data_IF_293421834698
#
_entry.id   IF_293421834698
#
_cell.length_a   1.000
_cell.length_b   1.000
_cell.length_c   1.000
_cell.angle_alpha   90.00
_cell.angle_beta   90.00
_cell.angle_gamma   90.00
#
_symmetry.space_group_name_H-M   'P 1'
#
loop_
_entity.id
_entity.type
_entity.pdbx_description
1 polymer ?
#
# COMPACT_ATOMS: atom_id res chain seq x y z
N UNK A 1 -30.42 -8.83 88.73
CA UNK A 1 -29.34 -8.40 87.55
C UNK A 1 -29.22 -9.43 86.33
N UNK A 2 -29.94 -8.55 85.43
CA UNK A 2 -29.66 -8.91 83.66
C UNK A 2 -28.64 -8.24 82.94
N UNK A 3 -27.79 -8.95 82.70
CA UNK A 3 -26.47 -8.59 81.63
C UNK A 3 -27.02 -8.26 80.40
N UNK A 4 -27.06 -7.57 79.80
CA UNK A 4 -27.18 -7.07 78.51
C UNK A 4 -25.94 -7.03 77.55
N UNK A 5 -25.67 -8.23 77.01
CA UNK A 5 -24.38 -8.43 76.01
C UNK A 5 -24.59 -7.69 74.74
N UNK A 6 -23.98 -6.88 74.53
CA UNK A 6 -23.96 -6.04 73.19
C UNK A 6 -23.06 -6.96 71.87
N UNK A 7 -24.07 -7.15 71.02
CA UNK A 7 -23.65 -7.67 70.05
C UNK A 7 -22.69 -6.47 68.87
N UNK A 8 -21.65 -6.66 68.19
CA UNK A 8 -21.09 -6.06 68.03
C UNK A 8 -20.89 -6.54 66.24
N UNK A 9 -21.86 -6.09 65.59
CA UNK A 9 -21.76 -6.57 64.12
C UNK A 9 -20.71 -5.56 62.99
N UNK A 10 -19.51 -6.18 63.01
CA UNK A 10 -19.06 -5.77 62.25
C UNK A 10 -19.66 -5.91 60.75
N UNK A 11 -19.50 -4.69 60.23
CA UNK A 11 -20.39 -4.78 58.37
C UNK A 11 -18.91 -4.74 57.65
N UNK A 12 -18.27 -5.91 56.86
CA UNK A 12 -17.32 -6.04 56.16
C UNK A 12 -18.14 -5.71 54.65
N UNK A 13 -17.61 -4.34 54.37
CA UNK A 13 -17.72 -3.44 53.28
C UNK A 13 -16.59 -4.39 51.83
N UNK A 14 -17.30 -5.12 51.55
CA UNK A 14 -16.25 -5.81 50.40
C UNK A 14 -15.76 -4.59 49.18
N UNK A 15 -15.04 -4.11 48.92
CA UNK A 15 -15.02 -3.19 47.77
C UNK A 15 -14.31 -4.59 46.47
N UNK A 16 -15.41 -4.56 45.61
CA UNK A 16 -14.91 -5.31 44.08
C UNK A 16 -14.32 -4.21 43.44
N UNK A 17 -13.15 -4.51 43.43
CA UNK A 17 -12.45 -3.54 42.62
C UNK A 17 -12.69 -3.80 41.01
N UNK A 18 -13.78 -3.86 40.52
CA UNK A 18 -13.63 -4.12 38.84
C UNK A 18 -12.61 -3.04 37.97
N UNK A 19 -11.47 -4.10 38.04
CA UNK A 19 -10.70 -3.95 37.09
C UNK A 19 -10.77 -3.99 35.71
N UNK A 20 -11.09 -2.78 34.72
CA UNK A 20 -11.24 -2.88 33.32
C UNK A 20 -10.03 -3.19 32.73
N UNK A 21 -9.77 -4.66 32.17
CA UNK A 21 -8.68 -5.23 31.09
C UNK A 21 -9.54 -4.35 30.16
N UNK A 22 -8.51 -3.09 29.77
CA UNK A 22 -8.34 -2.77 28.68
C UNK A 22 -7.28 -3.53 27.82
N UNK A 23 -7.89 -4.23 26.53
CA UNK A 23 -7.53 -4.71 25.97
C UNK A 23 -6.91 -4.24 24.91
N UNK A 24 -5.44 -3.73 24.99
CA UNK A 24 -5.33 -3.27 23.98
C UNK A 24 -4.81 -4.17 22.82
N UNK A 25 -6.02 -3.56 21.43
CA UNK A 25 -5.70 -4.33 20.71
C UNK A 25 -4.41 -4.02 20.04
N UNK A 26 -2.87 -4.90 19.67
CA UNK A 26 -2.16 -4.29 19.01
C UNK A 26 -2.35 -4.20 17.62
N UNK A 27 -2.40 -2.94 16.88
CA UNK A 27 -2.65 -2.69 15.91
C UNK A 27 -1.19 -4.06 15.06
N UNK A 28 -1.82 -5.07 14.20
CA UNK A 28 -1.23 -5.94 13.27
C UNK A 28 -0.82 -4.67 12.60
N UNK A 29 0.70 -4.62 12.76
CA UNK A 29 1.00 -3.46 11.41
C UNK A 29 0.74 -4.82 10.35
N UNK A 30 -0.18 -4.30 9.14
CA UNK A 30 -0.41 -4.94 7.84
C UNK A 30 0.98 -5.26 7.20
N UNK A 31 1.22 -6.69 7.96
CA UNK A 31 2.23 -7.32 7.00
C UNK A 31 2.81 -7.67 5.67
N UNK A 32 2.10 -6.50 4.35
CA UNK A 32 1.65 -6.81 3.45
C UNK A 32 2.93 -6.60 2.67
N UNK A 33 3.20 -7.27 1.51
CA UNK A 33 4.06 -7.11 0.95
C UNK A 33 4.17 -7.23 -0.41
N UNK A 34 5.31 -6.51 -1.33
CA UNK A 34 5.25 -6.31 -2.64
C UNK A 34 6.44 -6.91 -3.11
N UNK A 35 6.17 -7.93 -4.60
CA UNK A 35 7.63 -8.58 -4.87
C UNK A 35 6.80 -8.44 -6.56
N UNK A 36 8.02 -9.42 -7.37
CA UNK A 36 8.14 -9.73 -8.76
C UNK A 36 8.62 -10.99 -9.03
N UNK A 37 8.47 -11.68 -9.44
CA UNK A 37 9.22 -13.33 -10.40
C UNK A 37 10.23 -12.82 -11.25
N UNK A 38 10.36 -10.88 -11.63
CA UNK A 38 11.22 -10.68 -12.63
C UNK A 38 12.50 -10.24 -11.89
N UNK A 39 12.64 -9.48 -11.23
CA UNK A 39 13.28 -8.67 -10.45
C UNK A 39 13.28 -8.57 -9.02
N UNK A 40 14.19 -8.76 -7.74
CA UNK A 40 14.25 -8.16 -6.24
C UNK A 40 14.51 -6.95 -6.45
N UNK A 41 13.77 -6.85 -5.09
CA UNK A 41 13.88 -5.51 -4.38
C UNK A 41 15.33 -4.64 -4.17
N UNK A 42 15.43 -3.56 -4.71
CA UNK A 42 16.49 -3.30 -4.75
C UNK A 42 17.92 -3.78 -6.34
N UNK A 43 17.05 -4.74 -6.93
CA UNK A 43 17.93 -5.45 -7.93
C UNK A 43 17.28 -4.49 -9.47
N UNK A 44 17.84 -5.35 -10.73
CA UNK A 44 18.41 -4.64 -11.79
C UNK A 44 16.93 -5.20 -12.51
N UNK A 45 16.10 -3.76 -12.78
CA UNK A 45 14.88 -4.14 -14.28
C UNK A 45 15.51 -4.80 -15.33
N UNK A 46 14.60 -6.07 -15.70
CA UNK A 46 14.69 -6.44 -16.96
C UNK A 46 14.44 -5.66 -17.97
N UNK A 47 15.66 -5.72 -19.07
CA UNK A 47 15.05 -4.95 -20.56
C UNK A 47 13.75 -4.73 -20.85
N UNK A 48 13.14 -5.92 -20.61
CA UNK A 48 11.91 -5.69 -21.23
C UNK A 48 10.87 -5.01 -21.06
N UNK A 49 10.71 -4.65 -19.88
CA UNK A 49 10.00 -3.70 -19.10
C UNK A 49 10.38 -2.31 -19.26
N UNK A 50 11.75 -1.79 -19.81
CA UNK A 50 11.90 -0.74 -20.12
C UNK A 50 11.96 -0.18 -21.62
N UNK A 51 12.12 1.22 -21.80
CA UNK A 51 12.10 1.77 -22.81
C UNK A 51 13.19 1.41 -24.06
N UNK A 52 14.04 0.07 -23.44
CA UNK A 52 14.76 -0.15 -24.82
C UNK A 52 14.35 -2.02 -24.84
N UNK A 53 13.25 -2.14 -24.05
CA UNK A 53 12.43 -3.64 -24.43
C UNK A 53 10.78 -3.17 -25.09
N UNK A 54 9.84 -4.04 -24.63
CA UNK A 54 8.75 -3.91 -24.81
C UNK A 54 7.93 -2.88 -24.03
N UNK A 55 8.45 -2.25 -23.50
CA UNK A 55 7.73 -0.86 -22.36
C UNK A 55 6.61 -1.57 -21.81
N UNK A 56 6.70 -3.39 -21.39
CA UNK A 56 5.31 -3.30 -20.47
C UNK A 56 5.44 -3.43 -19.17
N UNK A 57 4.43 -3.71 -17.92
CA UNK A 57 4.39 -4.05 -16.88
C UNK A 57 5.02 -5.14 -16.53
N UNK A 58 5.75 -5.06 -15.31
CA UNK A 58 6.02 -6.43 -15.27
C UNK A 58 4.94 -6.89 -14.23
N UNK A 59 5.03 -8.53 -14.09
CA UNK A 59 4.10 -9.33 -13.26
C UNK A 59 4.40 -8.69 -11.50
N UNK A 60 3.57 -8.67 -11.01
CA UNK A 60 3.84 -8.33 -9.49
C UNK A 60 2.71 -9.14 -8.68
N UNK A 61 3.06 -9.71 -7.88
CA UNK A 61 2.86 -10.64 -6.05
C UNK A 61 2.49 -9.54 -5.39
N UNK A 62 1.09 -9.82 -4.32
CA UNK A 62 1.19 -8.95 -3.49
C UNK A 62 0.42 -9.78 -2.42
N UNK A 63 1.22 -10.15 -1.27
CA UNK A 63 0.71 -10.78 -0.43
C UNK A 63 0.60 -10.17 1.32
N UNK A 64 -0.58 -10.73 1.92
CA UNK A 64 -0.02 -9.99 3.13
C UNK A 64 -1.90 -8.82 3.21
N UNK A 65 -2.66 -9.33 2.05
CA UNK A 65 -3.60 -7.80 2.05
C UNK A 65 -4.52 -8.04 3.32
N UNK A 66 -4.51 -6.84 3.80
CA UNK A 66 -5.39 -6.57 5.06
C UNK A 66 -6.87 -6.97 4.94
N UNK A 67 -7.58 -7.74 5.76
CA UNK A 67 -8.81 -7.77 5.84
C UNK A 67 -9.81 -6.57 6.16
N UNK A 68 -10.95 -6.40 4.91
CA UNK A 68 -11.56 -5.63 5.37
C UNK A 68 -10.98 -4.48 3.99
N UNK A 69 -10.11 -4.89 2.58
CA UNK A 69 -9.28 -4.58 1.86
C UNK A 69 -10.59 -4.14 1.08
N UNK A 70 -11.01 -3.38 0.01
CA UNK A 70 -12.01 -3.30 -1.10
C UNK A 70 -11.66 -3.32 -2.32
N UNK A 71 -10.45 -2.42 -2.74
CA UNK A 71 -9.72 -2.10 -4.06
C UNK A 71 -8.10 -1.69 -3.48
N UNK A 72 -7.36 -1.83 -4.60
CA UNK A 72 -6.03 -1.32 -4.51
C UNK A 72 -5.94 -0.79 -5.44
N UNK A 73 -4.66 0.65 -5.55
CA UNK A 73 -4.10 1.12 -6.05
C UNK A 73 -2.83 0.92 -6.06
N UNK A 74 -1.93 1.54 -7.63
CA UNK A 74 -0.75 1.26 -7.83
C UNK A 74 -0.27 2.59 -8.15
N UNK A 75 0.87 3.10 -7.78
CA UNK A 75 2.15 4.46 -8.85
C UNK A 75 3.11 3.74 -8.50
N UNK A 76 3.38 3.75 -9.90
CA UNK A 76 5.18 3.59 -10.27
C UNK A 76 5.78 5.26 -10.53
N UNK A 77 6.60 5.78 -9.92
CA UNK A 77 7.28 6.72 -10.07
C UNK A 77 9.02 6.39 -10.00
N UNK A 78 9.76 7.51 -10.28
CA UNK A 78 11.19 8.05 -10.57
C UNK A 78 11.80 9.09 -9.67
N UNK A 79 12.18 8.88 -8.73
CA UNK A 79 12.59 10.37 -7.85
C UNK A 79 14.11 10.52 -7.99
N UNK A 80 14.17 9.78 -8.68
CA UNK A 80 16.12 10.52 -9.30
C UNK A 80 15.79 11.22 -10.53
N UNK A 81 14.61 11.24 -11.69
CA UNK A 81 14.74 12.03 -12.24
C UNK A 81 14.76 13.49 -12.34
N UNK A 82 15.65 13.96 -13.46
CA UNK A 82 16.27 15.51 -13.46
C UNK A 82 15.30 16.59 -13.22
N UNK A 83 13.95 16.70 -13.74
CA UNK A 83 13.04 17.27 -13.74
C UNK A 83 11.95 17.14 -12.20
N UNK A 84 12.32 16.54 -11.56
CA UNK A 84 11.66 15.83 -10.20
C UNK A 84 11.17 14.47 -10.75
N UNK A 85 10.08 14.00 -9.38
CA UNK A 85 9.58 12.60 -9.19
C UNK A 85 8.48 12.96 -10.92
N UNK A 86 9.08 11.83 -11.71
CA UNK A 86 8.35 11.38 -12.72
C UNK A 86 7.84 10.12 -12.53
N UNK A 87 6.55 10.18 -12.53
CA UNK A 87 5.36 9.64 -12.87
C UNK A 87 5.46 8.57 -13.99
N UNK A 88 5.18 6.98 -13.54
CA UNK A 88 5.55 6.12 -14.98
C UNK A 88 4.08 5.77 -15.14
N UNK A 89 3.25 5.30 -14.11
CA UNK A 89 2.44 4.42 -13.76
C UNK A 89 1.23 4.90 -12.76
N UNK A 90 0.18 4.89 -12.78
CA UNK A 90 -0.85 4.97 -11.54
C UNK A 90 -2.15 3.68 -12.67
N UNK A 91 -2.61 3.72 -11.49
CA UNK A 91 -4.04 2.81 -11.48
C UNK A 91 -4.55 2.59 -10.24
N UNK A 92 -6.17 2.63 -10.34
CA UNK A 92 -6.79 2.52 -9.04
C UNK A 92 -7.84 1.73 -9.09
N UNK A 93 -9.10 1.12 -8.35
CA UNK A 93 -10.07 0.15 -8.57
C UNK A 93 -9.23 -0.65 -8.98
N UNK A 94 -8.15 -1.49 -8.61
CA UNK A 94 -7.99 -2.79 -8.69
C UNK A 94 -8.52 -3.73 -8.22
N UNK A 95 -9.19 -4.53 -8.68
CA UNK A 95 -9.50 -5.87 -7.96
C UNK A 95 -8.91 -6.41 -6.76
N UNK A 96 -9.05 -6.91 -5.68
CA UNK A 96 -8.79 -7.35 -4.79
C UNK A 96 -7.70 -8.63 -5.15
N UNK A 97 -6.82 -8.84 -5.39
CA UNK A 97 -6.03 -10.09 -5.96
C UNK A 97 -4.85 -10.63 -5.70
N UNK A 98 -4.25 -11.37 -5.88
CA UNK A 98 -3.08 -11.72 -4.78
C UNK A 98 -1.75 -11.47 -5.90
N UNK A 99 -2.32 -10.28 -6.81
CA UNK A 99 -1.31 -9.85 -7.98
C UNK A 99 -2.02 -9.26 -8.81
N UNK A 100 -0.61 -8.59 -10.19
CA UNK A 100 -0.65 -7.96 -11.06
C UNK A 100 -0.07 -8.74 -12.20
N UNK A 101 -0.85 -9.01 -13.47
CA UNK A 101 -0.52 -10.03 -14.55
C UNK A 101 1.00 -9.01 -15.64
N UNK A 102 1.18 -9.93 -16.03
CA UNK A 102 2.60 -9.25 -16.45
C UNK A 102 1.95 -8.23 -17.92
N UNK A 103 1.68 -7.18 -18.40
CA UNK A 103 0.93 -6.46 -19.65
C UNK A 103 -0.13 -6.21 -19.80
N UNK A 104 -0.79 -6.19 -18.21
CA UNK A 104 -2.02 -6.05 -18.06
C UNK A 104 -2.52 -4.81 -17.71
N UNK A 105 -3.75 -4.77 -17.93
CA UNK A 105 -4.24 -3.19 -16.91
C UNK A 105 -4.98 -3.70 -16.06
N UNK A 106 -4.91 -3.76 -14.82
CA UNK A 106 -5.38 -4.59 -13.88
C UNK A 106 -6.61 -3.37 -13.24
N UNK A 107 -6.74 -2.43 -13.44
CA UNK A 107 -7.86 -1.32 -13.07
C UNK A 107 -7.55 -0.24 -14.00
N UNK A 108 -8.57 0.94 -13.70
CA UNK A 108 -8.69 1.98 -13.48
C UNK A 108 -7.38 3.01 -14.25
N UNK A 109 -7.08 3.57 -15.38
CA UNK A 109 -5.41 4.09 -15.40
C UNK A 109 -5.69 5.57 -14.99
N UNK A 110 -4.63 6.35 -14.66
CA UNK A 110 -4.66 7.63 -14.73
C UNK A 110 -3.15 7.85 -15.31
N UNK A 111 -3.50 9.31 -15.01
CA UNK A 111 -2.15 9.95 -16.34
C UNK A 111 -0.93 10.22 -15.82
N UNK A 112 0.19 9.42 -16.37
CA UNK A 112 1.43 9.86 -16.33
C UNK A 112 2.19 11.12 -16.48
N UNK A 113 3.21 10.98 -16.12
CA UNK A 113 3.98 12.37 -16.34
C UNK A 113 4.10 12.35 -18.07
N UNK A 114 4.30 11.63 -18.77
CA UNK A 114 4.31 11.49 -20.46
C UNK A 114 2.59 11.91 -20.67
N UNK A 115 1.43 12.66 -20.24
CA UNK A 115 0.60 12.55 -20.47
C UNK A 115 -0.64 11.48 -21.00
N UNK A 116 0.23 10.32 -21.23
CA UNK A 116 -0.34 9.20 -20.97
C UNK A 116 -1.14 8.40 -20.34
N UNK A 117 -2.28 7.45 -20.81
CA UNK A 117 -2.86 6.66 -19.21
C UNK A 117 -2.55 4.79 -19.46
N UNK A 118 -1.50 4.77 -19.66
CA UNK A 118 -0.77 3.11 -19.49
C UNK A 118 0.64 3.24 -18.72
N UNK A 119 1.06 2.13 -18.74
CA UNK A 119 2.75 2.05 -18.30
C UNK A 119 4.10 2.71 -19.08
N UNK A 120 4.27 3.30 -18.65
CA UNK A 120 5.67 4.23 -19.08
C UNK A 120 7.02 3.31 -18.51
N UNK A 121 7.89 2.49 -19.85
CA UNK A 121 9.07 2.14 -19.18
C UNK A 121 10.24 2.72 -18.44
N UNK A 122 11.08 2.59 -17.78
CA UNK A 122 12.04 3.24 -17.09
C UNK A 122 12.90 3.81 -18.22
N UNK A 123 13.57 4.98 -18.47
CA UNK A 123 14.54 5.79 -19.74
C UNK A 123 15.22 6.65 -19.30
N UNK A 124 16.34 6.52 -18.25
CA UNK A 124 17.05 6.89 -17.70
C UNK A 124 17.90 7.88 -18.58
N UNK A 125 17.63 9.09 -18.30
CA UNK A 125 18.92 9.79 -19.77
C UNK A 125 20.33 9.25 -19.25
N UNK A 126 20.65 9.90 -18.12
CA UNK A 126 22.33 8.96 -17.52
C UNK A 126 22.03 8.40 -15.94
N UNK A 127 22.96 7.65 -15.98
CA UNK A 127 22.85 6.56 -14.80
C UNK A 127 22.02 5.57 -14.29
N UNK A 128 22.04 5.41 -13.15
CA UNK A 128 21.14 4.32 -12.59
C UNK A 128 19.59 5.15 -11.92
N UNK A 129 18.71 4.38 -12.37
CA UNK A 129 17.47 5.49 -11.62
C UNK A 129 16.99 4.40 -10.58
N UNK A 130 16.06 5.08 -9.64
CA UNK A 130 15.09 3.88 -8.73
C UNK A 130 13.83 4.14 -9.16
N UNK A 131 13.26 2.74 -9.13
CA UNK A 131 11.71 2.64 -9.94
C UNK A 131 10.92 2.12 -8.56
N UNK A 132 10.11 3.21 -7.97
CA UNK A 132 9.34 2.86 -7.22
C UNK A 132 8.00 2.26 -7.50
N UNK A 133 7.26 0.89 -7.18
CA UNK A 133 6.16 -0.07 -7.59
C UNK A 133 5.69 0.25 -5.92
N UNK A 134 4.66 1.45 -5.85
CA UNK A 134 3.80 1.55 -4.49
C UNK A 134 2.68 0.79 -4.55
N UNK A 135 2.43 -0.14 -3.72
CA UNK A 135 0.52 -0.57 -4.02
C UNK A 135 0.03 -0.39 -2.62
N UNK A 136 -1.36 -0.06 -2.73
CA UNK A 136 -1.94 0.55 -1.28
C UNK A 136 -3.32 0.15 -1.19
N UNK A 137 -3.49 -0.63 -0.02
CA UNK A 137 -4.87 -1.29 -0.10
C UNK A 137 -5.89 -1.03 0.46
N UNK A 138 -6.67 -0.37 -0.17
CA UNK A 138 -8.13 0.59 0.56
C UNK A 138 -8.93 -0.04 0.99
N UNK A 139 -9.77 0.27 1.98
CA UNK A 139 -11.23 0.16 2.46
C UNK A 139 -12.29 0.56 1.80
N UNK A 140 -12.70 1.06 0.13
CA UNK A 140 -12.93 1.01 -0.48
C UNK A 140 -12.93 1.35 -1.91
N UNK A 141 -13.26 1.03 -2.98
CA UNK A 141 -13.74 1.47 -4.21
C UNK A 141 -13.63 2.60 -4.30
N UNK A 142 -12.94 3.39 -5.33
CA UNK A 142 -12.78 5.22 -5.35
C UNK A 142 -14.01 5.31 -6.32
N UNK A 143 -14.16 4.32 -7.32
CA UNK A 143 -15.06 4.76 -8.62
C UNK A 143 -15.34 6.46 -8.81
N UNK A 144 -13.81 6.80 -9.21
CA UNK A 144 -13.36 7.85 -9.46
C UNK A 144 -13.72 8.44 -10.91
N UNK A 145 -13.73 9.32 -11.21
CA UNK A 145 -13.24 9.75 -13.33
C UNK A 145 -12.41 9.15 -13.43
N UNK A 146 -11.54 8.51 -15.25
CA UNK A 146 -10.77 8.46 -15.19
C UNK A 146 -9.49 9.37 -15.84
N UNK A 147 -8.18 8.89 -15.51
CA UNK A 147 -7.30 9.92 -15.82
C UNK A 147 -6.85 10.63 -14.48
N UNK A 148 -7.09 10.20 -13.50
CA UNK A 148 -6.38 11.42 -12.08
C UNK A 148 -5.10 11.20 -12.61
N UNK A 149 -4.42 12.46 -11.90
CA UNK A 149 -2.62 12.04 -11.14
C UNK A 149 -2.72 11.74 -10.56
N UNK A 150 -1.32 11.49 -10.26
CA UNK A 150 -0.61 11.03 -8.94
C UNK A 150 -1.11 11.68 -7.82
N UNK A 151 -0.99 13.24 -7.79
CA UNK A 151 -1.24 14.17 -6.47
C UNK A 151 -2.60 13.59 -6.45
N UNK A 152 -3.66 14.04 -6.82
CA UNK A 152 -5.13 13.88 -6.75
C UNK A 152 -5.62 12.45 -6.78
N UNK A 153 -4.45 11.36 -7.07
CA UNK A 153 -5.19 9.41 -6.67
C UNK A 153 -4.39 9.91 -5.10
N UNK A 154 -3.04 10.18 -4.95
CA UNK A 154 -2.69 10.76 -3.56
C UNK A 154 -3.57 11.35 -1.85
N UNK A 155 -4.49 12.30 -2.53
CA UNK A 155 -5.33 12.77 -2.00
C UNK A 155 -6.42 12.28 -1.70
N UNK A 156 -6.94 11.23 -2.97
CA UNK A 156 -8.39 10.64 -3.17
C UNK A 156 -8.10 9.34 -1.80
N UNK A 157 -7.01 8.47 -1.35
CA UNK A 157 -6.84 7.27 -1.01
C UNK A 157 -6.19 7.59 0.11
N UNK A 158 -5.83 8.98 0.24
CA UNK A 158 -5.57 8.92 2.07
C UNK A 158 -6.07 8.80 2.88
N UNK A 159 -7.64 8.76 2.92
CA UNK A 159 -8.47 8.37 4.39
C UNK A 159 -8.32 7.37 4.49
N UNK A 160 -7.96 6.05 3.16
CA UNK A 160 -8.75 4.93 2.92
C UNK A 160 -7.35 3.96 3.15
N UNK A 161 -6.30 4.45 3.04
CA UNK A 161 -5.54 3.31 3.55
C UNK A 161 -5.08 2.36 4.59
N UNK A 162 -5.24 1.21 4.23
CA UNK A 162 -5.36 0.33 5.36
C UNK A 162 -3.70 0.01 5.36
N UNK A 163 -3.15 -0.75 4.30
CA UNK A 163 -1.88 -0.70 4.50
C UNK A 163 -0.96 -0.44 3.13
N UNK A 164 0.32 -0.43 2.90
CA UNK A 164 0.87 0.06 2.02
C UNK A 164 2.44 -0.97 1.67
N UNK A 165 2.26 -1.15 0.63
CA UNK A 165 3.99 -1.91 0.16
C UNK A 165 4.68 -1.15 -0.78
N UNK A 166 5.75 -2.10 -0.91
CA UNK A 166 6.55 -1.10 -1.92
C UNK A 166 7.87 -2.02 -2.35
N UNK A 167 7.76 -2.16 -3.74
CA UNK A 167 9.29 -2.88 -4.42
C UNK A 167 9.96 -1.77 -5.23
N UNK A 168 11.41 -1.93 -4.71
CA UNK A 168 12.55 -1.28 -5.82
C UNK A 168 12.83 -1.67 -6.89
N UNK A 169 12.69 -1.12 -8.38
CA UNK A 169 13.69 -1.79 -9.34
C UNK A 169 14.78 -0.69 -9.88
N UNK A 170 15.75 -0.80 -10.20
CA UNK A 170 17.41 -0.34 -10.70
C UNK A 170 17.18 -0.56 -11.62
N UNK A 171 17.60 0.90 -12.97
CA UNK A 171 17.54 0.49 -14.41
C UNK A 171 18.89 1.57 -14.22
N UNK A 172 19.69 1.40 -15.64
CA UNK A 172 20.33 2.18 -16.48
C UNK A 172 20.37 1.65 -17.66
N UNK A 173 20.27 2.52 -18.46
CA UNK A 173 20.24 2.93 -19.93
C UNK A 173 21.46 2.55 -20.45
N UNK A 174 21.73 1.52 -21.13
CA UNK A 174 22.67 1.22 -22.31
C UNK A 174 23.36 2.20 -23.27
#
# INVERSE_FOLDING_TARGET
MVEIRKFVVILLAGFISLTLIVESKAEEGSDMRLSSPAFEHNGSLPEKFTCQGDSINPALTIEGIPAGTKSLALIMDDPDAASGDFVHWVVYDIPVNAGIEEKSIPGEQGVNSSGRQDYVGPCPPTGAHRYFFKVYALDKMLNLEKGLRKPDLEKAIGPHILAKAELIGLYKKK
#
